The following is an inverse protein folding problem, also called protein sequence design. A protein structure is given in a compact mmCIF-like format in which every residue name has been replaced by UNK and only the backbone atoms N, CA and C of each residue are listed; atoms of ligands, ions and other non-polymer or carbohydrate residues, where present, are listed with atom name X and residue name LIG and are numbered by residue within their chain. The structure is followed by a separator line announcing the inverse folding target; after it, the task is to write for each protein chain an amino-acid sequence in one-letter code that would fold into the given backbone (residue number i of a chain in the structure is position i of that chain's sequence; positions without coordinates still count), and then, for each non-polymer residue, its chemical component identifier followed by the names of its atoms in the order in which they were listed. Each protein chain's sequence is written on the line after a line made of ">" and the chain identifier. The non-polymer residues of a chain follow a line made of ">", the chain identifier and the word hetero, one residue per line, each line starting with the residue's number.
data_IF_689154800202
#
_entry.id   IF_689154800202
#
_cell.length_a   1.000
_cell.length_b   1.000
_cell.length_c   1.000
_cell.angle_alpha   90.00
_cell.angle_beta   90.00
_cell.angle_gamma   90.00
#
_symmetry.space_group_name_H-M   'P 1'
#
loop_
_entity.id
_entity.type
_entity.pdbx_description
1 polymer ?
#
# COMPACT_ATOMS: atom_id res chain seq x y z
N UNK A 1 19.09 4.89 16.86
CA UNK A 1 19.85 6.11 16.39
C UNK A 1 19.37 7.63 16.39
N UNK A 2 20.13 8.16 17.42
CA UNK A 2 19.80 9.45 18.16
C UNK A 2 20.75 10.76 17.33
N UNK A 3 21.23 10.86 16.06
CA UNK A 3 21.51 11.05 14.81
C UNK A 3 23.18 11.48 15.22
N UNK A 4 23.89 10.70 16.47
CA UNK A 4 24.94 10.71 16.76
C UNK A 4 25.85 9.56 16.41
N UNK A 5 24.95 8.24 17.24
CA UNK A 5 25.72 6.89 17.35
C UNK A 5 24.08 6.42 17.17
N UNK A 6 24.44 4.83 16.69
CA UNK A 6 23.29 3.65 17.17
C UNK A 6 23.56 3.28 18.11
N UNK A 7 22.30 3.33 18.66
CA UNK A 7 22.18 2.40 20.38
C UNK A 7 21.39 1.21 20.02
N UNK A 8 21.64 0.34 20.77
CA UNK A 8 21.09 -1.10 20.74
C UNK A 8 20.35 -0.80 22.15
N UNK A 9 19.00 -0.95 21.73
CA UNK A 9 17.94 -1.02 22.85
C UNK A 9 17.40 -2.37 23.04
N UNK A 10 17.66 -3.34 24.17
CA UNK A 10 16.92 -4.43 24.34
C UNK A 10 15.18 -3.90 25.24
N UNK A 11 14.20 -4.19 24.29
CA UNK A 11 12.68 -3.39 25.02
C UNK A 11 12.03 -5.09 24.60
N UNK A 12 11.17 -4.88 25.66
CA UNK A 12 9.46 -5.54 25.49
C UNK A 12 9.14 -4.64 23.88
N UNK A 13 7.61 -5.22 24.04
CA UNK A 13 6.75 -4.57 22.82
C UNK A 13 6.68 -3.08 23.18
N UNK A 14 6.85 -2.54 21.68
CA UNK A 14 6.26 -1.14 21.38
C UNK A 14 5.16 -0.92 20.51
N UNK A 15 3.85 -0.31 21.29
CA UNK A 15 2.76 -0.10 20.54
C UNK A 15 2.70 1.12 20.66
N UNK A 16 1.35 1.74 19.61
CA UNK A 16 0.95 3.05 19.61
C UNK A 16 -0.25 2.57 19.17
N UNK A 17 -1.10 3.48 19.65
CA UNK A 17 -2.48 3.85 19.54
C UNK A 17 -2.78 4.82 18.22
N UNK A 18 -3.26 3.85 17.19
CA UNK A 18 -3.77 5.13 16.05
C UNK A 18 -5.26 5.27 15.42
N UNK A 19 -5.96 5.51 17.14
CA UNK A 19 -7.50 6.10 17.15
C UNK A 19 -7.24 7.27 16.99
N UNK A 20 -8.10 7.74 15.23
CA UNK A 20 -7.93 8.92 15.21
C UNK A 20 -8.91 9.15 14.15
N UNK A 21 -10.38 9.62 14.54
CA UNK A 21 -11.07 9.62 13.48
C UNK A 21 -10.50 10.65 12.06
N UNK A 22 -9.71 10.77 12.34
CA UNK A 22 -8.91 11.85 11.03
C UNK A 22 -7.96 10.88 9.71
N UNK A 23 -7.58 9.61 10.39
CA UNK A 23 -6.60 8.70 9.32
C UNK A 23 -7.50 7.67 8.31
N UNK A 24 -8.98 7.84 8.90
CA UNK A 24 -9.31 7.03 7.62
C UNK A 24 -9.86 7.35 5.88
N UNK A 25 -8.83 6.32 4.83
CA UNK A 25 -8.74 6.52 3.54
C UNK A 25 -7.37 6.82 3.49
N UNK A 26 -6.74 7.53 4.48
CA UNK A 26 -5.59 7.58 4.19
C UNK A 26 -4.22 6.89 4.35
N UNK A 27 -2.88 6.62 3.55
CA UNK A 27 -2.24 6.25 3.87
C UNK A 27 -1.27 6.84 5.30
N UNK A 28 -0.03 5.93 5.97
CA UNK A 28 0.30 6.69 7.00
C UNK A 28 1.69 6.09 7.29
N UNK A 29 2.51 7.29 7.27
CA UNK A 29 4.13 6.59 7.47
C UNK A 29 3.91 6.06 8.87
N UNK A 30 4.90 5.17 9.34
CA UNK A 30 5.36 4.94 10.65
C UNK A 30 6.43 5.11 10.99
N UNK A 31 7.05 5.52 12.20
CA UNK A 31 8.23 6.52 12.61
C UNK A 31 8.87 5.86 14.00
N UNK A 32 10.17 4.96 13.66
CA UNK A 32 10.49 4.62 15.06
C UNK A 32 11.68 6.31 15.57
N UNK A 33 11.28 6.77 16.81
CA UNK A 33 12.00 7.54 17.68
C UNK A 33 12.28 7.25 18.64
N UNK A 34 13.88 7.96 18.73
CA UNK A 34 14.38 7.95 20.51
C UNK A 34 14.16 9.07 21.24
N UNK A 35 13.06 9.00 21.99
CA UNK A 35 13.05 9.93 22.98
C UNK A 35 13.24 9.55 24.26
N UNK A 36 14.77 10.81 24.79
CA UNK A 36 15.56 10.56 25.76
C UNK A 36 15.87 9.33 26.27
N UNK A 37 16.22 8.55 24.92
CA UNK A 37 17.02 7.14 25.66
C UNK A 37 15.76 6.21 25.20
N UNK A 38 14.84 6.43 25.09
CA UNK A 38 13.69 5.17 25.04
C UNK A 38 13.03 5.20 23.46
N UNK A 39 12.92 4.22 22.93
CA UNK A 39 12.46 3.96 21.32
C UNK A 39 10.27 4.35 21.41
N UNK A 40 10.40 5.23 20.95
CA UNK A 40 8.49 5.10 20.69
C UNK A 40 8.33 5.31 19.23
N UNK A 41 6.64 4.74 19.12
CA UNK A 41 6.49 4.89 18.23
C UNK A 41 5.82 6.15 17.11
N UNK A 42 5.88 6.81 16.30
CA UNK A 42 5.32 7.95 15.97
C UNK A 42 4.51 7.88 14.39
N UNK A 43 3.55 8.52 14.35
CA UNK A 43 3.03 8.54 13.16
C UNK A 43 2.79 10.02 12.28
N UNK A 44 2.69 9.86 10.61
CA UNK A 44 2.59 11.14 9.72
C UNK A 44 1.32 10.49 9.04
N UNK A 45 0.21 11.21 8.90
CA UNK A 45 -0.91 11.05 7.60
C UNK A 45 -0.10 11.53 6.43
N UNK A 46 -0.33 11.27 5.36
CA UNK A 46 -0.33 11.64 4.20
C UNK A 46 -1.42 12.64 3.54
N UNK A 47 -1.00 13.81 3.02
CA UNK A 47 -2.12 14.61 2.45
C UNK A 47 -2.68 14.13 1.89
N UNK A 48 -2.58 12.61 1.07
CA UNK A 48 -3.55 12.42 -0.08
C UNK A 48 -3.28 10.93 -0.42
N UNK A 49 -3.99 10.31 -1.11
CA UNK A 49 -3.95 8.34 -1.03
C UNK A 49 -2.39 8.45 -2.32
N UNK A 50 -2.09 9.45 -2.64
CA UNK A 50 -0.71 9.59 -3.33
C UNK A 50 0.72 10.60 -2.88
N UNK A 51 0.32 11.04 -2.36
CA UNK A 51 0.79 12.33 -1.55
C UNK A 51 1.56 12.66 -0.24
N UNK A 52 2.60 12.00 0.34
CA UNK A 52 3.41 11.96 1.54
C UNK A 52 3.37 13.49 2.01
N UNK A 53 3.05 13.57 3.19
CA UNK A 53 2.86 14.98 3.61
C UNK A 53 4.39 15.26 4.12
N UNK A 54 5.24 14.41 4.27
CA UNK A 54 6.61 14.48 4.84
C UNK A 54 7.74 13.55 3.83
N UNK A 55 8.71 14.32 2.76
CA UNK A 55 9.14 13.54 2.38
C UNK A 55 10.10 12.45 3.35
N UNK A 56 10.84 11.64 2.51
CA UNK A 56 11.78 10.91 2.70
C UNK A 56 13.12 10.94 2.89
N UNK A 57 14.10 10.59 3.31
CA UNK A 57 15.80 11.03 2.94
C UNK A 57 16.30 9.88 3.55
N UNK A 58 17.24 10.07 3.00
CA UNK A 58 18.57 8.50 3.72
C UNK A 58 19.78 9.21 3.67
N UNK A 59 19.96 8.85 4.75
CA UNK A 59 21.36 9.46 5.23
C UNK A 59 23.01 8.35 4.14
N UNK A 60 23.99 8.67 5.07
CA UNK A 60 25.39 8.37 4.36
C UNK A 60 24.99 7.00 4.65
N UNK A 61 24.88 6.18 5.43
CA UNK A 61 24.59 4.68 5.97
C UNK A 61 23.38 3.73 5.65
N UNK A 62 22.66 4.76 4.71
CA UNK A 62 21.82 3.91 4.01
C UNK A 62 20.13 4.01 5.04
N UNK A 63 19.87 4.06 6.07
CA UNK A 63 19.08 4.70 6.94
C UNK A 63 17.68 5.74 6.52
N UNK A 64 16.92 4.90 6.21
CA UNK A 64 15.70 6.17 5.22
C UNK A 64 14.94 6.69 6.50
N UNK A 65 14.81 8.16 6.46
CA UNK A 65 14.39 8.78 7.79
C UNK A 65 13.03 9.56 7.21
N UNK A 66 12.17 10.71 8.11
CA UNK A 66 11.66 11.76 8.09
C UNK A 66 13.05 12.64 7.44
N UNK A 67 12.64 13.39 5.96
CA UNK A 67 13.38 14.72 5.66
C UNK A 67 12.92 15.51 6.82
N UNK A 68 14.50 16.23 7.25
CA UNK A 68 14.81 16.96 7.95
C UNK A 68 14.97 16.55 9.90
N UNK A 69 14.69 15.54 9.18
CA UNK A 69 14.43 14.59 10.93
C UNK A 69 15.45 13.42 11.18
N UNK A 70 16.83 13.44 11.22
CA UNK A 70 17.31 12.00 11.61
C UNK A 70 17.18 10.94 12.46
N UNK A 71 16.42 11.63 13.32
CA UNK A 71 15.88 11.08 14.74
C UNK A 71 14.55 10.08 14.30
N UNK A 72 13.79 10.17 13.19
CA UNK A 72 12.69 9.80 13.22
C UNK A 72 13.06 8.78 12.03
N UNK A 73 13.00 7.36 12.28
CA UNK A 73 13.61 6.36 11.53
C UNK A 73 12.11 5.77 10.75
N UNK A 74 12.39 5.50 9.26
CA UNK A 74 11.08 5.42 8.98
C UNK A 74 11.07 3.44 8.79
N UNK A 75 9.85 2.92 9.43
CA UNK A 75 9.58 1.90 9.09
C UNK A 75 8.44 1.58 8.34
N UNK A 76 7.93 2.01 7.75
CA UNK A 76 7.00 1.84 6.73
C UNK A 76 5.60 2.87 6.52
N UNK A 77 4.67 2.09 5.56
CA UNK A 77 3.57 2.54 5.67
C UNK A 77 2.16 1.69 5.68
N UNK A 78 1.23 2.06 6.17
CA UNK A 78 -0.36 1.64 6.68
C UNK A 78 -1.25 2.59 6.21
N UNK A 79 -2.18 1.67 5.33
CA UNK A 79 -3.09 1.88 4.55
C UNK A 79 -4.54 1.83 5.65
N UNK A 80 -5.31 2.96 6.41
CA UNK A 80 -6.01 2.73 6.95
C UNK A 80 -7.83 2.81 6.38
N UNK A 81 -8.03 1.72 5.84
CA UNK A 81 -9.34 2.11 5.44
C UNK A 81 -10.59 2.36 6.16
N UNK A 82 -11.40 2.78 5.53
CA UNK A 82 -12.59 3.88 5.53
C UNK A 82 -13.30 3.67 6.63
N UNK A 83 -13.39 2.31 7.51
CA UNK A 83 -13.59 1.77 8.72
C UNK A 83 -12.65 1.84 10.04
N UNK A 84 -11.71 2.37 10.13
CA UNK A 84 -10.55 2.32 11.14
C UNK A 84 -9.88 1.39 11.19
N UNK A 85 -9.99 0.48 10.05
CA UNK A 85 -9.23 -0.90 10.26
C UNK A 85 -7.93 -0.76 9.58
N UNK A 86 -7.04 -1.88 9.96
CA UNK A 86 -5.32 -1.69 8.79
C UNK A 86 -5.87 -3.42 8.22
N UNK A 87 -6.25 -3.29 6.91
CA UNK A 87 -6.84 -4.23 5.84
C UNK A 87 -5.53 -5.12 5.30
N UNK A 88 -5.00 -6.04 5.87
CA UNK A 88 -4.40 -6.74 4.69
C UNK A 88 -4.45 -8.29 4.19
N UNK A 89 -5.52 -8.34 3.35
CA UNK A 89 -6.51 -9.22 2.75
C UNK A 89 -6.12 -9.69 1.20
N UNK A 90 -6.06 -10.66 0.45
CA UNK A 90 -5.78 -11.23 -0.46
C UNK A 90 -6.00 -10.39 -1.57
N UNK A 91 -6.77 -9.71 -1.70
CA UNK A 91 -6.60 -8.81 -2.76
C UNK A 91 -6.28 -6.97 -2.19
N UNK A 92 -6.07 -7.00 -0.86
CA UNK A 92 -5.61 -5.81 -0.58
C UNK A 92 -4.27 -5.92 0.38
N UNK A 93 -3.18 -4.87 0.03
CA UNK A 93 -2.01 -5.19 1.07
C UNK A 93 -1.87 -3.67 1.23
N UNK A 94 -2.60 -3.55 2.22
CA UNK A 94 -2.42 -1.71 3.39
C UNK A 94 -1.31 -1.84 4.25
N UNK A 95 -0.43 -3.06 4.26
CA UNK A 95 0.93 -3.03 5.13
C UNK A 95 2.07 -3.09 4.38
N UNK A 96 2.69 -1.89 4.09
CA UNK A 96 3.74 -2.18 3.53
C UNK A 96 5.37 -1.64 4.98
N UNK A 97 5.97 -2.82 5.06
CA UNK A 97 7.56 -3.27 5.74
C UNK A 97 8.27 -2.55 5.39
N UNK A 98 9.03 -1.81 5.19
CA UNK A 98 10.35 -1.21 4.88
C UNK A 98 11.87 -1.95 4.93
N UNK A 99 11.64 -3.06 6.06
CA UNK A 99 12.83 -3.87 6.51
C UNK A 99 12.23 -5.38 6.90
N UNK A 100 10.95 -5.84 6.27
CA UNK A 100 10.68 -7.14 5.64
C UNK A 100 9.61 -7.05 4.48
N UNK A 101 10.74 -6.41 3.59
CA UNK A 101 9.66 -6.77 2.07
C UNK A 101 10.16 -7.96 1.57
N UNK A 102 8.62 -8.51 1.52
CA UNK A 102 8.91 -10.02 1.06
C UNK A 102 7.45 -10.07 -0.16
N UNK A 103 7.69 -10.93 -1.30
CA UNK A 103 7.08 -10.83 -2.66
C UNK A 103 5.53 -11.39 -1.45
N UNK A 104 4.71 -10.77 -1.78
CA UNK A 104 3.53 -10.62 -1.21
C UNK A 104 2.41 -10.85 -2.22
N UNK A 105 1.81 -12.32 -2.51
CA UNK A 105 0.26 -12.70 -3.56
C UNK A 105 -0.49 -11.52 -3.44
N UNK A 106 -1.03 -11.02 -4.57
CA UNK A 106 -2.42 -10.30 -4.55
C UNK A 106 -3.51 -11.37 -5.65
N UNK A 107 -4.45 -11.29 -5.11
CA UNK A 107 -5.66 -12.03 -5.97
C UNK A 107 -6.54 -11.45 -5.75
N UNK A 108 -6.94 -10.65 -7.37
CA UNK A 108 -8.18 -10.27 -7.31
C UNK A 108 -9.69 -10.73 -7.04
N UNK A 109 -10.46 -10.85 -6.22
CA UNK A 109 -11.73 -11.48 -6.70
C UNK A 109 -12.18 -12.05 -7.67
N UNK A 110 -12.51 -13.43 -8.52
CA UNK A 110 -13.02 -13.83 -9.30
C UNK A 110 -14.70 -14.06 -8.99
N UNK A 111 -14.73 -12.62 -10.51
CA UNK A 111 -16.41 -13.18 -10.48
C UNK A 111 -16.72 -13.81 -11.72
N UNK A 112 -17.69 -14.91 -11.33
CA UNK A 112 -18.18 -16.21 -11.79
C UNK A 112 -19.56 -15.51 -13.00
N UNK A 113 -19.65 -14.51 -12.26
CA UNK A 113 -20.86 -14.26 -13.57
C UNK A 113 -20.36 -13.55 -14.49
N UNK A 114 -21.71 -14.45 -15.64
CA UNK A 114 -21.62 -14.71 -16.88
C UNK A 114 -21.92 -13.11 -17.32
N UNK A 115 -21.52 -12.44 -18.22
CA UNK A 115 -22.05 -11.45 -19.08
C UNK A 115 -21.90 -11.03 -20.54
N UNK A 116 -22.43 -10.51 -21.33
CA UNK A 116 -22.21 -10.12 -22.57
C UNK A 116 -21.86 -9.02 -22.98
N UNK A 117 -21.40 -9.16 -23.88
CA UNK A 117 -20.18 -7.08 -24.21
C UNK A 117 -20.14 -7.51 -25.79
N UNK A 118 -20.83 -6.72 -26.44
CA UNK A 118 -20.96 -6.56 -27.90
C UNK A 118 -20.85 -4.92 -28.49
N UNK A 119 -20.11 -4.03 -27.92
CA UNK A 119 -19.52 -3.09 -28.08
C UNK A 119 -17.84 -2.99 -28.47
N UNK A 120 -17.40 -2.31 -29.54
CA UNK A 120 -16.05 -1.61 -29.63
C UNK A 120 -15.68 -1.09 -28.64
N UNK A 121 -16.17 -0.24 -27.57
CA UNK A 121 -15.71 0.59 -26.55
C UNK A 121 -14.64 -0.44 -25.22
N UNK A 122 -13.75 -0.34 -24.95
CA UNK A 122 -13.07 -0.78 -24.35
C UNK A 122 -13.92 -0.61 -22.57
N UNK A 123 -13.78 -1.23 -21.50
CA UNK A 123 -14.45 -0.92 -19.92
C UNK A 123 -14.31 -2.32 -19.05
N UNK A 124 -14.48 -1.71 -17.90
CA UNK A 124 -14.30 -2.96 -17.26
C UNK A 124 -15.05 -4.07 -17.49
N UNK A 125 -15.15 -5.24 -16.92
CA UNK A 125 -15.65 -6.26 -17.14
C UNK A 125 -16.97 -5.99 -16.49
N UNK A 126 -18.57 -6.66 -17.17
CA UNK A 126 -19.75 -6.56 -16.62
C UNK A 126 -20.13 -5.11 -16.91
N UNK A 127 -19.03 -4.05 -17.75
CA UNK A 127 -19.57 -2.75 -17.42
C UNK A 127 -19.87 -1.79 -16.35
N UNK A 128 -20.19 -2.53 -15.37
CA UNK A 128 -20.01 -1.75 -13.89
C UNK A 128 -19.02 -1.31 -13.02
N UNK A 129 -19.02 -0.28 -12.54
CA UNK A 129 -17.77 0.07 -11.90
C UNK A 129 -17.85 -0.41 -10.28
N UNK A 130 -19.04 -1.08 -9.94
CA UNK A 130 -18.95 -0.99 -8.46
C UNK A 130 -19.40 -2.81 -7.78
N UNK A 131 -19.90 -3.14 -9.22
CA UNK A 131 -19.92 -5.04 -9.07
C UNK A 131 -19.46 -5.78 -10.94
N UNK A 132 -18.50 -6.44 -9.97
CA UNK A 132 -17.74 -7.22 -11.48
C UNK A 132 -16.79 -6.37 -11.57
N UNK A 133 -15.76 -5.79 -10.80
CA UNK A 133 -14.75 -4.94 -10.64
C UNK A 133 -13.56 -6.43 -10.22
N UNK A 134 -12.66 -6.72 -11.30
CA UNK A 134 -11.45 -7.48 -10.36
C UNK A 134 -10.05 -6.62 -10.26
N UNK A 135 -10.61 -5.93 -9.06
CA UNK A 135 -9.33 -5.17 -7.97
C UNK A 135 -8.28 -5.65 -7.05
N UNK A 136 -7.35 -5.17 -7.08
CA UNK A 136 -6.32 -5.44 -6.40
C UNK A 136 -5.78 -3.98 -5.96
N UNK A 137 -5.42 -3.86 -4.95
CA UNK A 137 -5.03 -2.61 -4.31
C UNK A 137 -4.26 -2.95 -2.84
N UNK A 138 -2.95 -1.95 -3.12
CA UNK A 138 -2.06 -1.97 -2.57
C UNK A 138 -0.92 -0.80 -2.22
N UNK A 139 -0.65 -0.79 -0.68
CA UNK A 139 0.12 0.29 -0.45
C UNK A 139 2.30 0.06 -1.09
N UNK A 140 2.39 1.01 -1.88
CA UNK A 140 3.75 1.05 -1.60
C UNK A 140 4.72 1.94 -0.82
N UNK A 141 5.48 1.87 -0.13
CA UNK A 141 6.29 2.76 0.95
C UNK A 141 7.40 3.58 -0.04
N UNK A 142 7.61 3.42 -1.41
CA UNK A 142 9.03 3.51 -1.58
C UNK A 142 8.77 3.54 -2.94
N UNK A 143 8.48 4.15 -3.98
CA UNK A 143 8.42 4.38 -5.18
C UNK A 143 8.66 3.38 -6.33
N UNK A 144 10.21 2.65 -5.89
CA UNK A 144 11.17 1.38 -6.59
C UNK A 144 10.49 -0.01 -6.51
N UNK A 145 9.05 0.45 -5.11
CA UNK A 145 8.75 -1.37 -5.29
C UNK A 145 8.16 -2.09 -6.50
N UNK A 146 8.86 -3.14 -6.47
CA UNK A 146 8.66 -3.69 -7.76
C UNK A 146 7.28 -4.58 -7.91
N UNK A 147 6.14 -4.53 -8.72
CA UNK A 147 4.91 -4.96 -8.75
C UNK A 147 5.16 -6.24 -10.02
N UNK A 148 5.10 -7.49 -10.18
CA UNK A 148 4.86 -8.51 -10.91
C UNK A 148 3.61 -8.76 -11.11
N UNK A 149 2.34 -8.49 -12.15
CA UNK A 149 1.07 -8.36 -13.07
C UNK A 149 1.26 -9.45 -13.06
N UNK A 150 0.66 -10.49 -12.97
CA UNK A 150 -0.07 -12.20 -14.20
C UNK A 150 -1.53 -11.85 -14.01
N UNK A 151 -2.15 -11.77 -15.64
CA UNK A 151 -3.26 -11.94 -15.83
C UNK A 151 -3.86 -12.99 -16.58
N UNK A 152 -4.82 -13.54 -15.84
CA UNK A 152 -5.62 -14.80 -16.95
C UNK A 152 -7.05 -14.87 -16.60
N UNK A 153 -7.62 -14.64 -18.44
CA UNK A 153 -8.59 -15.06 -18.39
C UNK A 153 -9.15 -15.68 -19.49
N UNK A 154 -10.27 -16.37 -19.06
CA UNK A 154 -11.32 -17.39 -20.26
C UNK A 154 -12.52 -16.61 -20.87
N UNK A 155 -12.38 -16.31 -21.79
CA UNK A 155 -13.01 -15.88 -23.14
C UNK A 155 -13.66 -16.71 -23.34
N UNK A 156 -15.09 -16.73 -23.71
CA UNK A 156 -16.03 -17.53 -24.75
C UNK A 156 -16.47 -17.03 -25.80
N UNK A 157 -16.50 -17.39 -27.21
CA UNK A 157 -16.66 -16.71 -28.43
C UNK A 157 -17.35 -17.39 -29.11
N UNK A 158 -18.55 -16.75 -29.82
CA UNK A 158 -19.63 -16.97 -30.61
C UNK A 158 -19.98 -16.36 -31.94
N UNK A 159 -18.83 -15.74 -32.67
CA UNK A 159 -18.94 -15.37 -33.42
C UNK A 159 -17.39 -15.00 -34.32
N UNK A 160 -17.29 -13.83 -34.96
CA UNK A 160 -16.34 -13.44 -35.69
C UNK A 160 -16.18 -11.93 -35.30
N UNK A 161 -14.80 -11.92 -34.76
CA UNK A 161 -14.73 -10.31 -34.53
C UNK A 161 -13.27 -10.89 -33.30
N UNK A 162 -12.99 -9.83 -32.46
CA UNK A 162 -12.19 -9.64 -31.63
C UNK A 162 -11.57 -9.59 -29.95
N UNK A 163 -11.29 -10.29 -29.19
CA UNK A 163 -11.61 -10.17 -27.79
C UNK A 163 -9.97 -9.17 -27.34
N UNK A 164 -10.37 -7.85 -26.83
CA UNK A 164 -9.11 -8.13 -26.20
C UNK A 164 -9.53 -7.62 -24.51
N UNK A 165 -8.42 -7.58 -24.18
CA UNK A 165 -7.80 -8.09 -22.81
C UNK A 165 -6.71 -7.14 -22.02
N UNK A 166 -6.91 -6.38 -21.01
CA UNK A 166 -5.96 -5.35 -20.51
C UNK A 166 -5.93 -5.39 -19.39
N UNK A 167 -4.71 -4.22 -18.65
CA UNK A 167 -4.87 -4.52 -16.73
C UNK A 167 -4.65 -2.72 -17.07
N UNK A 168 -5.41 -2.32 -16.27
CA UNK A 168 -5.82 -0.89 -16.10
C UNK A 168 -4.47 -0.42 -14.40
N UNK A 169 -3.69 0.52 -14.49
CA UNK A 169 -3.67 0.69 -12.84
C UNK A 169 -3.72 1.94 -12.94
N UNK A 170 -4.04 2.44 -11.93
CA UNK A 170 -4.90 3.76 -11.33
C UNK A 170 -3.72 4.29 -10.55
N UNK A 171 -2.71 5.16 -10.07
CA UNK A 171 -2.25 5.54 -9.06
C UNK A 171 -2.67 7.29 -8.49
#
# INVERSE_FOLDING_TARGET
>A
WDGTAYTQHINAQISMSMVDSGLNGYPVDIWMQNASGVPTLSHTVWTNGSTRATALAMDSEGIVHRNGSQTHRYLGTLYLHGDEIFRDEDYLRGIWNFYNQRPRPLFAPYDNTSWTYNSATVRQSDSNTTVGEMRCEWIAGLADTEVNLVHRQSVGWSGTGWAWNGIGINA
#
